data_IF_885279713822
#
_entry.id   IF_885279713822
#
_cell.length_a   1.000
_cell.length_b   1.000
_cell.length_c   1.000
_cell.angle_alpha   90.00
_cell.angle_beta   90.00
_cell.angle_gamma   90.00
#
_symmetry.space_group_name_H-M   'P 1'
#
loop_
_entity.id
_entity.type
_entity.pdbx_description
1 polymer ?
#
# COMPACT_ATOMS: atom_id res chain seq x y z
N UNK A 1 -24.22 36.84 55.82
CA UNK A 1 -25.54 36.04 56.08
C UNK A 1 -25.39 34.13 55.58
N UNK A 2 -25.06 33.43 56.22
CA UNK A 2 -24.88 32.03 55.88
C UNK A 2 -26.45 31.70 55.46
N UNK A 3 -26.19 30.65 54.62
CA UNK A 3 -26.03 29.30 54.73
C UNK A 3 -26.14 28.51 53.15
N UNK A 4 -25.41 27.78 52.68
CA UNK A 4 -25.03 26.36 53.01
C UNK A 4 -25.74 25.29 52.70
N UNK A 5 -25.58 23.91 52.59
CA UNK A 5 -25.58 22.83 51.87
C UNK A 5 -25.96 22.15 50.49
N UNK A 6 -24.68 21.66 50.19
CA UNK A 6 -24.43 19.74 50.06
C UNK A 6 -25.92 19.29 49.55
N UNK A 7 -24.77 18.52 47.85
CA UNK A 7 -23.61 17.57 47.40
C UNK A 7 -24.87 15.95 47.18
N UNK A 8 -24.19 15.91 46.06
CA UNK A 8 -24.11 14.35 46.18
C UNK A 8 -24.84 13.14 46.28
N UNK A 9 -25.14 12.58 45.26
CA UNK A 9 -24.98 11.21 45.35
C UNK A 9 -25.53 10.00 44.40
N UNK A 10 -24.89 9.87 43.64
CA UNK A 10 -25.05 7.87 42.16
C UNK A 10 -26.16 7.54 42.44
N UNK A 11 -26.21 6.82 41.09
CA UNK A 11 -26.07 5.10 40.61
C UNK A 11 -26.94 4.89 39.76
N UNK A 12 -26.62 4.59 38.59
CA UNK A 12 -25.08 3.16 38.26
C UNK A 12 -26.42 2.00 38.24
N UNK A 13 -26.38 1.83 36.40
CA UNK A 13 -26.71 0.31 36.08
C UNK A 13 -28.00 -0.55 36.22
N UNK A 14 -28.30 -1.05 34.95
CA UNK A 14 -28.50 -2.52 34.93
C UNK A 14 -29.51 -2.52 34.19
N UNK A 15 -30.09 -2.81 32.63
CA UNK A 15 -30.19 -4.70 32.18
C UNK A 15 -31.72 -4.88 32.33
N UNK A 16 -32.75 -5.11 31.57
CA UNK A 16 -32.91 -6.13 30.68
C UNK A 16 -34.41 -5.94 29.38
N UNK A 17 -34.41 -5.92 28.34
CA UNK A 17 -34.19 -7.51 27.47
C UNK A 17 -35.84 -7.51 26.72
N UNK A 18 -35.67 -7.85 25.71
CA UNK A 18 -37.23 -8.10 24.48
C UNK A 18 -37.66 -7.56 23.95
N UNK A 19 -37.66 -7.52 22.48
CA UNK A 19 -37.92 -8.79 21.63
C UNK A 19 -39.34 -8.27 20.72
N UNK A 20 -39.27 -8.08 19.54
CA UNK A 20 -38.62 -8.96 18.14
C UNK A 20 -39.39 -8.52 17.05
N UNK A 21 -39.07 -8.26 15.69
CA UNK A 21 -39.01 -9.25 14.74
C UNK A 21 -38.67 -8.01 13.43
N UNK A 22 -38.31 -8.37 12.53
CA UNK A 22 -37.61 -9.80 11.94
C UNK A 22 -37.32 -8.94 10.69
N UNK A 23 -35.90 -9.20 9.58
CA UNK A 23 -35.88 -8.88 8.06
C UNK A 23 -34.41 -9.49 7.84
N UNK A 24 -33.99 -10.28 7.48
CA UNK A 24 -32.92 -10.59 6.72
C UNK A 24 -31.39 -10.28 6.75
N UNK A 25 -30.64 -11.09 8.04
CA UNK A 25 -29.34 -11.16 7.62
C UNK A 25 -28.96 -13.03 6.95
N UNK A 26 -28.29 -13.24 5.83
CA UNK A 26 -27.24 -14.59 5.40
C UNK A 26 -26.71 -14.42 6.31
N UNK A 27 -26.38 -15.44 7.36
CA UNK A 27 -25.27 -15.76 8.11
C UNK A 27 -23.92 -16.24 7.36
N UNK A 28 -22.80 -15.20 7.87
CA UNK A 28 -21.97 -15.70 7.95
C UNK A 28 -20.74 -16.68 9.07
N UNK A 29 -20.32 -17.93 8.63
CA UNK A 29 -20.42 -18.43 9.80
C UNK A 29 -18.93 -18.07 10.59
N UNK A 30 -18.90 -17.92 11.61
CA UNK A 30 -18.00 -17.28 13.16
C UNK A 30 -17.02 -17.99 13.46
N UNK A 31 -16.71 -19.27 11.96
CA UNK A 31 -15.00 -20.33 12.65
C UNK A 31 -14.37 -19.97 12.00
N UNK A 32 -13.56 -18.77 11.65
CA UNK A 32 -12.75 -18.00 11.00
C UNK A 32 -11.56 -17.29 11.37
N UNK A 33 -11.92 -16.74 12.38
CA UNK A 33 -11.40 -16.18 13.43
C UNK A 33 -10.16 -16.41 14.73
N UNK A 34 -9.87 -17.75 14.73
CA UNK A 34 -9.49 -18.24 15.70
C UNK A 34 -7.79 -18.99 15.15
N UNK A 35 -7.30 -19.06 14.31
CA UNK A 35 -6.16 -19.73 14.10
C UNK A 35 -5.27 -18.62 13.27
N UNK A 36 -4.79 -17.67 13.29
CA UNK A 36 -3.80 -16.86 13.09
C UNK A 36 -2.87 -17.01 14.07
N UNK A 37 -2.28 -18.62 14.53
CA UNK A 37 -1.37 -18.98 14.78
C UNK A 37 -1.36 -20.14 14.66
N UNK A 38 -0.85 -20.57 13.12
CA UNK A 38 -0.20 -21.96 13.30
C UNK A 38 0.54 -22.27 12.14
N UNK A 39 1.69 -23.19 12.31
CA UNK A 39 2.89 -23.36 11.65
C UNK A 39 2.53 -23.65 10.09
N UNK A 40 3.95 -23.61 9.63
CA UNK A 40 4.57 -23.87 8.46
C UNK A 40 3.81 -25.53 8.51
N UNK A 41 2.75 -25.48 7.32
CA UNK A 41 2.21 -27.31 7.38
C UNK A 41 2.73 -27.37 5.49
N UNK A 42 3.82 -28.19 4.88
CA UNK A 42 3.72 -28.86 3.71
C UNK A 42 2.53 -29.93 3.80
N UNK A 43 1.96 -29.91 1.98
CA UNK A 43 1.58 -31.29 2.12
C UNK A 43 2.00 -31.25 0.19
N UNK A 44 2.88 -32.21 0.29
CA UNK A 44 3.29 -32.85 -0.62
C UNK A 44 2.06 -33.71 -1.10
N UNK A 45 1.97 -33.86 -2.60
CA UNK A 45 1.44 -35.38 -3.26
C UNK A 45 1.10 -34.63 -4.88
N UNK A 46 1.15 -35.37 -5.74
CA UNK A 46 1.08 -35.26 -7.35
C UNK A 46 0.50 -34.71 -8.15
N UNK A 47 1.52 -33.62 -8.93
CA UNK A 47 1.75 -33.82 -10.26
C UNK A 47 3.18 -33.36 -10.51
N UNK A 48 3.73 -34.41 -11.88
CA UNK A 48 5.21 -34.32 -12.27
C UNK A 48 5.44 -32.83 -13.24
N UNK A 49 5.22 -31.44 -12.78
CA UNK A 49 5.35 -30.43 -13.10
C UNK A 49 5.78 -29.48 -11.71
N UNK A 50 6.98 -29.54 -11.21
CA UNK A 50 7.50 -28.33 -10.10
C UNK A 50 7.55 -26.96 -10.31
N UNK A 51 6.16 -26.87 -10.29
CA UNK A 51 5.37 -25.41 -10.65
C UNK A 51 5.87 -24.99 -9.28
N UNK A 52 6.62 -23.63 -9.71
CA UNK A 52 7.23 -22.67 -8.89
C UNK A 52 5.74 -22.20 -7.58
N UNK A 53 5.80 -22.89 -6.37
CA UNK A 53 4.79 -22.23 -5.41
C UNK A 53 4.83 -20.51 -5.80
N UNK A 54 3.63 -19.92 -6.03
CA UNK A 54 4.07 -18.15 -6.24
C UNK A 54 3.28 -17.81 -4.57
N UNK A 55 4.17 -17.19 -4.05
CA UNK A 55 4.13 -16.90 -2.46
C UNK A 55 3.62 -15.27 -2.97
N UNK A 56 2.42 -14.91 -2.74
CA UNK A 56 1.70 -13.76 -2.70
C UNK A 56 1.58 -13.08 -1.36
N UNK A 57 2.18 -12.03 -1.41
CA UNK A 57 2.39 -11.03 0.35
C UNK A 57 1.64 -9.74 -0.14
N UNK A 58 0.69 -9.79 0.65
CA UNK A 58 0.13 -7.99 0.62
C UNK A 58 0.78 -6.75 0.95
N UNK A 59 0.96 -5.86 0.38
CA UNK A 59 1.71 -4.75 0.64
C UNK A 59 0.98 -3.54 1.46
N UNK A 60 1.37 -2.94 2.08
CA UNK A 60 0.76 -1.69 3.08
C UNK A 60 1.18 -0.62 2.19
N UNK A 61 -0.03 0.07 1.85
CA UNK A 61 -0.15 1.05 0.89
C UNK A 61 -0.27 2.30 1.33
N UNK A 62 -0.07 3.52 1.08
CA UNK A 62 -0.70 4.68 1.41
C UNK A 62 -1.05 5.90 0.44
N UNK A 63 -2.60 6.25 0.25
CA UNK A 63 -3.47 6.37 1.51
C UNK A 63 -3.73 4.94 0.05
N UNK A 64 -4.33 3.64 0.85
CA UNK A 64 -5.13 2.30 0.68
C UNK A 64 -6.36 2.49 0.09
N UNK A 65 -6.99 3.65 -0.02
CA UNK A 65 -8.31 3.89 -0.74
C UNK A 65 -8.70 5.44 -0.96
N UNK A 66 -9.43 6.19 -1.90
CA UNK A 66 -9.60 7.46 -2.56
C UNK A 66 -11.33 7.38 -2.79
N UNK A 67 -11.68 8.06 -1.73
CA UNK A 67 -13.37 8.59 -2.14
C UNK A 67 -13.74 9.44 -3.27
N UNK A 68 -13.18 10.12 -4.12
CA UNK A 68 -13.09 10.76 -5.55
C UNK A 68 -11.96 10.53 -6.31
N UNK A 69 -11.19 9.50 -6.93
CA UNK A 69 -10.54 9.53 -7.61
C UNK A 69 -11.22 10.69 -9.02
N UNK A 70 -10.26 11.71 -9.28
CA UNK A 70 -10.46 12.54 -10.63
C UNK A 70 -9.59 13.11 -11.08
N UNK A 71 -8.35 12.54 -10.91
CA UNK A 71 -7.23 13.28 -11.64
C UNK A 71 -5.98 11.93 -11.78
N UNK A 72 -5.24 12.13 -10.58
CA UNK A 72 -4.10 11.17 -10.28
C UNK A 72 -4.03 10.82 -8.81
N UNK A 73 -3.59 9.55 -8.59
CA UNK A 73 -3.41 9.14 -7.02
C UNK A 73 -2.44 8.67 -7.53
N UNK A 74 -1.37 9.45 -6.34
CA UNK A 74 -0.19 9.02 -5.96
C UNK A 74 0.20 7.67 -4.34
N UNK A 75 0.15 6.78 -4.48
CA UNK A 75 0.55 5.27 -4.21
C UNK A 75 1.73 5.25 -3.24
N UNK A 76 1.84 5.48 -1.95
CA UNK A 76 3.16 5.44 -1.55
C UNK A 76 3.75 3.67 -1.08
N UNK A 77 4.12 3.41 -0.25
CA UNK A 77 4.66 2.10 0.15
C UNK A 77 6.27 2.87 0.94
N UNK A 78 6.21 2.57 2.12
CA UNK A 78 7.08 2.75 3.06
C UNK A 78 7.87 1.10 3.15
N UNK A 79 9.09 1.52 2.84
CA UNK A 79 10.22 0.57 3.01
C UNK A 79 10.75 0.30 4.52
N UNK A 80 9.86 -0.05 5.64
CA UNK A 80 10.16 -0.52 6.76
C UNK A 80 10.55 -2.39 7.08
N UNK A 81 10.34 -2.07 8.17
CA UNK A 81 11.43 -3.42 8.31
C UNK A 81 10.08 -4.65 8.62
N UNK A 82 8.73 -3.93 8.16
CA UNK A 82 7.46 -5.06 7.95
C UNK A 82 7.27 -5.12 6.68
N UNK A 83 7.97 -4.17 5.82
CA UNK A 83 7.90 -4.18 4.50
C UNK A 83 8.25 -5.51 3.19
N UNK A 84 7.20 -6.72 2.96
CA UNK A 84 7.60 -7.47 2.89
C UNK A 84 8.70 -7.98 1.56
N UNK A 85 8.92 -6.54 0.94
CA UNK A 85 9.94 -6.50 -0.09
C UNK A 85 11.34 -6.13 0.38
N UNK A 86 11.38 -5.72 1.72
CA UNK A 86 12.46 -6.26 1.81
C UNK A 86 13.34 -7.15 1.80
N UNK A 87 14.76 -7.58 2.08
CA UNK A 87 15.57 -8.55 2.34
C UNK A 87 15.44 -9.39 3.60
N UNK A 88 15.58 -9.94 4.08
CA UNK A 88 16.10 -10.42 5.60
C UNK A 88 17.08 -9.74 6.02
N UNK A 89 18.28 -9.53 5.78
CA UNK A 89 19.29 -8.22 5.44
C UNK A 89 19.27 -6.94 5.57
N UNK A 90 18.97 -6.60 4.65
CA UNK A 90 18.05 -5.10 4.95
C UNK A 90 17.01 -4.94 6.15
N UNK A 91 16.38 -5.66 6.66
CA UNK A 91 14.86 -5.33 7.62
C UNK A 91 15.55 -5.60 8.45
N UNK A 92 16.87 -6.70 8.91
CA UNK A 92 17.27 -6.71 9.96
C UNK A 92 18.35 -5.41 10.69
N UNK A 93 19.08 -4.76 9.47
CA UNK A 93 19.82 -3.62 9.68
C UNK A 93 18.93 -2.29 10.04
N UNK A 94 17.70 -2.44 9.43
CA UNK A 94 16.67 -1.31 10.21
C UNK A 94 16.60 -1.52 11.12
N UNK A 95 15.83 -3.02 11.99
CA UNK A 95 15.42 -3.13 13.59
C UNK A 95 17.07 -2.57 14.40
N UNK A 96 17.79 -2.91 13.65
CA UNK A 96 19.20 -2.25 14.63
C UNK A 96 19.61 -0.97 14.72
N UNK A 97 19.01 -0.38 13.24
CA UNK A 97 18.87 0.97 13.29
C UNK A 97 17.82 1.60 13.80
N UNK A 98 16.97 1.17 14.93
CA UNK A 98 16.17 1.80 15.58
C UNK A 98 14.20 2.10 14.69
N UNK A 99 14.63 1.07 13.58
CA UNK A 99 13.67 1.53 12.67
C UNK A 99 13.89 2.21 11.26
N UNK A 100 14.93 2.90 12.02
CA UNK A 100 15.51 4.27 10.52
C UNK A 100 16.09 3.49 9.41
N UNK A 101 15.88 3.96 8.14
CA UNK A 101 17.19 3.55 7.54
C UNK A 101 18.72 3.57 7.62
N UNK A 102 19.58 2.88 7.39
CA UNK A 102 20.82 3.20 8.04
C UNK A 102 21.31 4.03 6.92
N UNK A 103 22.75 5.00 7.35
CA UNK A 103 23.28 5.44 6.07
C UNK A 103 24.00 4.76 5.50
N UNK A 104 24.56 3.94 5.70
CA UNK A 104 25.64 2.34 5.00
C UNK A 104 24.18 2.01 3.83
N UNK A 105 23.20 2.02 3.75
CA UNK A 105 22.12 1.35 3.06
C UNK A 105 21.32 2.84 2.33
N UNK A 106 21.94 4.15 2.44
CA UNK A 106 21.41 5.21 1.89
C UNK A 106 21.75 5.42 0.36
N UNK A 107 21.93 4.32 -0.08
CA UNK A 107 22.51 4.87 -1.98
C UNK A 107 21.83 3.83 -2.89
N UNK A 108 21.83 3.68 -3.72
CA UNK A 108 21.15 3.72 -5.23
C UNK A 108 21.48 2.04 -5.25
N UNK A 109 22.14 1.64 -4.91
CA UNK A 109 22.80 0.35 -5.47
C UNK A 109 22.45 -0.82 -3.87
N UNK A 110 22.45 -0.14 -2.70
CA UNK A 110 22.35 -0.58 -1.52
C UNK A 110 20.59 -0.72 -1.86
N UNK A 111 19.73 0.21 -1.85
CA UNK A 111 18.27 0.29 -1.51
C UNK A 111 17.84 -0.98 -3.12
N UNK A 112 18.63 -0.95 -4.09
CA UNK A 112 18.44 -1.65 -5.33
C UNK A 112 18.34 -3.32 -5.04
N UNK A 113 19.18 -3.50 -3.59
CA UNK A 113 19.46 -4.83 -3.23
C UNK A 113 18.96 -5.04 -2.07
N UNK A 114 18.40 -3.93 -1.25
CA UNK A 114 17.58 -4.91 -0.39
C UNK A 114 16.27 -4.74 -0.87
N UNK A 115 15.73 -4.65 -1.65
CA UNK A 115 14.48 -4.64 -2.37
C UNK A 115 14.41 -6.10 -3.26
N UNK A 116 13.89 -7.21 -3.22
CA UNK A 116 13.45 -8.22 -3.01
C UNK A 116 12.26 -8.50 -3.76
N UNK A 117 11.51 -8.89 -4.82
CA UNK A 117 10.32 -9.14 -5.16
C UNK A 117 10.43 -9.47 -6.74
N UNK A 118 9.64 -10.58 -7.16
CA UNK A 118 9.62 -11.45 -8.58
C UNK A 118 8.59 -10.13 -9.57
N UNK A 119 7.25 -9.89 -8.84
CA UNK A 119 6.24 -9.16 -9.34
C UNK A 119 5.64 -8.20 -8.38
N UNK A 120 5.15 -7.11 -8.85
CA UNK A 120 4.08 -6.28 -7.73
C UNK A 120 3.06 -6.41 -9.16
N UNK A 121 2.35 -6.66 -8.03
CA UNK A 121 0.54 -6.63 -9.00
C UNK A 121 -0.38 -5.53 -8.31
N UNK A 122 -0.71 -4.41 -8.92
CA UNK A 122 -1.01 -3.84 -8.65
C UNK A 122 -2.70 -3.53 -9.07
N UNK A 123 -4.31 -3.97 -7.87
CA UNK A 123 -5.27 -4.09 -8.41
C UNK A 123 -5.88 -2.20 -7.90
N UNK A 124 -6.34 -2.11 -8.89
CA UNK A 124 -7.89 -0.93 -8.61
C UNK A 124 -9.06 -1.63 -8.79
N UNK A 125 -10.08 -0.89 -7.85
CA UNK A 125 -11.35 -1.50 -8.25
C UNK A 125 -12.25 0.38 -7.54
N UNK A 126 -12.95 0.81 -8.09
CA UNK A 126 -13.83 1.68 -8.10
C UNK A 126 -15.31 1.47 -8.62
N UNK A 127 -16.17 2.23 -8.61
CA UNK A 127 -17.32 2.59 -9.13
C UNK A 127 -17.40 3.71 -9.86
N UNK A 128 -18.10 3.61 -11.04
CA UNK A 128 -18.57 4.11 -12.58
C UNK A 128 -19.10 5.08 -11.81
N UNK A 129 -18.75 6.58 -12.23
CA UNK A 129 -19.93 7.65 -12.50
C UNK A 129 -20.78 7.81 -13.36
N UNK A 130 -20.37 6.66 -14.77
CA UNK A 130 -21.19 7.15 -16.18
C UNK A 130 -22.33 5.64 -16.05
N UNK A 131 -22.08 4.89 -15.46
CA UNK A 131 -22.57 3.47 -15.40
C UNK A 131 -23.13 3.24 -13.72
N UNK A 132 -23.04 3.39 -12.67
CA UNK A 132 -22.83 2.96 -11.12
C UNK A 132 -22.20 1.52 -11.33
N UNK A 133 -21.57 1.07 -12.11
CA UNK A 133 -20.70 -0.41 -12.30
C UNK A 133 -19.84 -0.23 -12.08
N UNK A 134 -19.28 -1.45 -10.52
CA UNK A 134 -17.60 -1.82 -10.48
C UNK A 134 -16.96 -1.62 -11.92
N UNK A 135 -15.69 -1.00 -11.51
CA UNK A 135 -15.08 -1.45 -12.24
C UNK A 135 -13.30 -2.08 -11.64
N UNK A 136 -12.84 -2.63 -12.67
CA UNK A 136 -11.53 -2.39 -12.14
C UNK A 136 -10.32 -2.73 -13.01
N UNK A 137 -9.01 -2.66 -12.67
CA UNK A 137 -7.86 -2.10 -13.25
C UNK A 137 -6.62 -3.21 -12.75
N UNK A 138 -6.46 -3.58 -13.35
CA UNK A 138 -4.86 -4.24 -12.83
C UNK A 138 -3.36 -3.64 -13.58
N UNK A 139 -2.42 -3.84 -12.87
CA UNK A 139 -1.04 -3.10 -13.78
C UNK A 139 0.12 -4.59 -12.84
N UNK A 140 0.77 -5.14 -13.03
CA UNK A 140 1.84 -6.05 -12.78
C UNK A 140 3.12 -5.02 -13.25
N UNK A 141 4.18 -5.27 -12.56
CA UNK A 141 5.54 -4.52 -12.22
C UNK A 141 6.45 -5.67 -11.99
N UNK A 142 7.44 -5.47 -12.61
CA UNK A 142 8.83 -6.31 -12.39
C UNK A 142 10.01 -5.73 -12.04
N UNK A 143 11.19 -6.29 -12.03
CA UNK A 143 12.16 -5.62 -11.68
C UNK A 143 12.82 -4.17 -11.90
N UNK A 144 12.50 -4.38 -13.42
CA UNK A 144 12.93 -3.55 -14.42
C UNK A 144 12.04 -2.40 -14.28
N UNK A 145 11.17 -2.12 -13.67
CA UNK A 145 10.04 -1.01 -13.39
C UNK A 145 10.57 -0.15 -12.20
N UNK A 146 11.46 -0.76 -11.22
CA UNK A 146 11.81 -0.23 -10.25
C UNK A 146 13.16 1.19 -10.78
N UNK A 147 12.92 2.25 -10.21
CA UNK A 147 13.78 3.26 -10.70
C UNK A 147 14.45 3.87 -9.39
N UNK A 148 15.18 3.94 -8.77
CA UNK A 148 15.95 4.06 -7.37
C UNK A 148 16.72 5.62 -7.18
N UNK A 149 15.90 6.55 -6.56
CA UNK A 149 16.79 8.18 -6.70
C UNK A 149 15.73 8.89 -7.88
N UNK A 150 14.39 8.52 -7.74
CA UNK A 150 13.38 8.76 -9.04
C UNK A 150 12.42 9.23 -8.41
N UNK A 151 11.81 10.35 -8.44
CA UNK A 151 10.33 11.00 -8.55
C UNK A 151 9.47 10.87 -9.63
N UNK A 152 8.20 10.97 -9.56
CA UNK A 152 7.30 11.50 -11.11
C UNK A 152 7.94 12.78 -11.13
N UNK A 153 7.55 13.27 -12.54
CA UNK A 153 7.13 14.47 -12.36
C UNK A 153 6.01 15.31 -12.03
N UNK A 154 5.87 16.35 -11.80
CA UNK A 154 4.62 17.24 -11.47
C UNK A 154 3.55 17.40 -13.07
N UNK A 155 2.89 16.43 -13.05
CA UNK A 155 2.03 16.47 -14.02
C UNK A 155 0.69 17.10 -13.87
N UNK A 156 0.69 18.17 -12.45
CA UNK A 156 -0.49 19.43 -13.05
C UNK A 156 0.06 20.45 -13.14
N UNK A 157 -0.83 21.21 -13.84
CA UNK A 157 -0.62 22.71 -14.75
C UNK A 157 -1.69 23.42 -14.27
N UNK A 158 -1.74 24.49 -14.36
CA UNK A 158 -2.85 25.51 -14.57
C UNK A 158 -3.25 26.05 -16.18
N UNK A 159 -3.96 26.20 -16.78
CA UNK A 159 -4.13 26.44 -18.14
C UNK A 159 -4.20 28.00 -18.04
N UNK A 160 -4.41 28.71 -19.13
CA UNK A 160 -4.38 30.40 -19.86
C UNK A 160 -5.67 30.67 -18.85
N UNK A 161 -6.70 29.94 -18.35
CA UNK A 161 -8.04 30.32 -17.73
C UNK A 161 -8.21 29.87 -16.26
N UNK A 162 -6.74 29.51 -15.38
CA UNK A 162 -6.89 29.38 -14.38
C UNK A 162 -7.12 27.61 -13.56
N UNK A 163 -7.63 27.53 -14.85
CA UNK A 163 -8.46 25.77 -14.64
C UNK A 163 -7.37 25.10 -14.17
N UNK A 164 -7.40 24.03 -13.38
CA UNK A 164 -6.01 22.79 -13.20
C UNK A 164 -6.20 21.78 -14.10
N UNK A 165 -5.60 21.32 -14.81
CA UNK A 165 -5.09 20.29 -15.69
C UNK A 165 -4.17 19.34 -15.78
N UNK A 166 -4.02 18.43 -16.07
CA UNK A 166 -3.50 17.00 -16.19
C UNK A 166 -2.71 17.21 -17.21
N UNK A 167 -1.40 17.16 -17.10
CA UNK A 167 -0.36 16.27 -18.59
C UNK A 167 0.12 15.28 -18.64
N UNK A 168 -0.97 14.59 -19.46
CA UNK A 168 -0.53 13.39 -20.08
C UNK A 168 0.21 12.60 -20.14
N UNK A 169 0.91 13.37 -21.04
CA UNK A 169 2.10 12.89 -21.54
C UNK A 169 3.43 12.95 -20.64
N UNK A 170 3.58 13.58 -19.16
CA UNK A 170 4.20 13.11 -17.70
C UNK A 170 3.75 11.84 -17.02
N UNK A 171 3.17 11.57 -17.63
CA UNK A 171 2.81 10.54 -16.80
C UNK A 171 3.74 9.54 -16.72
N UNK A 172 4.20 8.76 -17.22
CA UNK A 172 5.21 8.25 -16.62
C UNK A 172 6.95 9.20 -16.61
N UNK A 173 7.13 10.26 -16.37
CA UNK A 173 8.24 10.79 -16.60
C UNK A 173 8.81 11.19 -15.15
N UNK A 174 9.86 10.66 -15.05
CA UNK A 174 10.69 10.46 -13.88
C UNK A 174 11.88 11.77 -13.75
N UNK A 175 11.98 12.51 -12.47
CA UNK A 175 13.27 13.30 -12.14
C UNK A 175 13.72 13.01 -11.50
N UNK A 176 15.28 12.81 -11.39
CA UNK A 176 16.29 12.93 -10.16
C UNK A 176 15.84 13.67 -9.01
N UNK A 177 15.47 12.42 -7.55
CA UNK A 177 15.31 13.27 -6.45
C UNK A 177 16.56 14.57 -5.54
N UNK A 178 15.87 15.39 -5.13
CA UNK A 178 16.81 16.34 -4.39
C UNK A 178 17.90 15.78 -3.53
N UNK A 179 18.29 15.90 -3.71
CA UNK A 179 20.56 15.21 -3.34
C UNK A 179 20.90 14.49 -4.14
N UNK A 180 20.32 14.43 -5.15
CA UNK A 180 21.24 13.11 -5.98
C UNK A 180 21.32 11.82 -5.65
N UNK A 181 22.28 10.85 -6.50
CA UNK A 181 22.34 9.37 -5.98
C UNK A 181 21.97 8.73 -6.90
N UNK A 182 20.50 9.55 -8.15
CA UNK A 182 19.57 8.09 -8.53
C UNK A 182 20.64 7.12 -9.23
N UNK A 183 20.13 6.15 -9.81
CA UNK A 183 20.69 5.19 -10.49
C UNK A 183 20.90 5.64 -11.69
N UNK A 184 21.86 5.08 -12.63
CA UNK A 184 22.00 5.30 -14.02
C UNK A 184 21.26 5.24 -14.78
N UNK A 185 20.03 5.77 -15.58
CA UNK A 185 19.51 5.20 -16.33
C UNK A 185 19.67 5.05 -17.92
N UNK A 186 20.22 3.84 -17.90
CA UNK A 186 19.99 3.31 -19.23
C UNK A 186 18.80 4.05 -20.41
N UNK A 187 19.68 5.40 -20.94
CA UNK A 187 18.25 5.81 -22.17
C UNK A 187 18.93 4.91 -23.01
N UNK A 188 18.70 4.11 -23.64
CA UNK A 188 18.74 3.60 -24.90
C UNK A 188 18.65 5.06 -25.55
N UNK A 189 19.59 5.47 -25.94
CA UNK A 189 19.59 6.70 -27.31
C UNK A 189 18.28 5.64 -28.09
N UNK A 190 17.89 6.08 -28.50
CA UNK A 190 16.99 6.49 -29.73
C UNK A 190 18.41 6.72 -30.77
N UNK A 191 19.53 5.73 -30.98
CA UNK A 191 19.94 5.76 -32.18
C UNK A 191 19.02 5.79 -33.48
N UNK A 192 19.21 7.16 -34.03
CA UNK A 192 18.23 7.77 -35.29
C UNK A 192 18.17 6.76 -36.00
N UNK A 193 16.59 6.82 -36.84
CA UNK A 193 16.70 6.24 -37.98
C UNK A 193 15.56 8.07 -38.47
#
# INVERSE_FOLDING_TARGET
>A
KQAERESVVDSVASTSASEREAGNTALLNPTLVETAKKEHQEIIEDSSKLVPRRIFSKLTVDPDSHPFFKRVWAVQIELNAECPLLTKESRELVLENNGFWPDSLNNYQSIRNSISFNNILISFSGTSNTNASTVFAHKVYSRSDLFVGFQFANILYRNQFGALMVDKALTNDCLEQYGGGAEPLHVVGDEEE
#
